data_IF_383682496062
#
_entry.id   IF_383682496062
#
_cell.length_a   1.000
_cell.length_b   1.000
_cell.length_c   1.000
_cell.angle_alpha   90.00
_cell.angle_beta   90.00
_cell.angle_gamma   90.00
#
_symmetry.space_group_name_H-M   'P 1'
#
loop_
_entity.id
_entity.type
_entity.pdbx_description
1 polymer ?
#
# COMPACT_ATOMS: atom_id res chain seq x y z
N UNK A 1 58.09 -5.68 -62.63
CA UNK A 1 58.80 -4.52 -62.12
C UNK A 1 57.81 -4.27 -61.55
N UNK A 2 58.49 -4.10 -59.65
CA UNK A 2 57.53 -3.73 -58.72
C UNK A 2 56.69 -4.60 -58.01
N UNK A 3 57.20 -5.30 -56.96
CA UNK A 3 56.38 -5.34 -55.42
C UNK A 3 55.93 -4.10 -55.22
N UNK A 4 54.68 -4.65 -53.95
CA UNK A 4 54.89 -4.34 -52.91
C UNK A 4 53.66 -5.04 -52.26
N UNK A 5 53.93 -5.59 -50.74
CA UNK A 5 53.57 -5.69 -49.90
C UNK A 5 52.29 -5.05 -48.97
N UNK A 6 51.47 -5.43 -48.34
CA UNK A 6 51.68 -6.17 -47.36
C UNK A 6 49.98 -6.09 -46.28
N UNK A 7 49.51 -6.64 -45.76
CA UNK A 7 49.25 -6.89 -44.26
C UNK A 7 47.64 -6.46 -44.18
N UNK A 8 46.64 -7.26 -43.30
CA UNK A 8 46.15 -7.21 -42.15
C UNK A 8 44.95 -8.54 -41.79
N UNK A 9 45.92 -9.45 -41.26
CA UNK A 9 45.52 -9.28 -39.83
C UNK A 9 44.10 -9.95 -39.45
N UNK A 10 44.29 -11.48 -38.74
CA UNK A 10 43.40 -12.23 -38.06
C UNK A 10 43.13 -11.40 -37.11
N UNK A 11 41.51 -10.81 -36.73
CA UNK A 11 40.89 -11.12 -35.01
C UNK A 11 39.21 -11.20 -35.61
N UNK A 12 39.56 -12.70 -36.00
CA UNK A 12 37.62 -12.42 -35.34
C UNK A 12 37.70 -13.76 -34.02
N UNK A 13 37.23 -13.13 -33.09
CA UNK A 13 37.26 -13.69 -31.72
C UNK A 13 37.43 -12.72 -30.73
N UNK A 14 36.26 -13.06 -29.99
CA UNK A 14 35.88 -12.09 -28.46
C UNK A 14 35.30 -10.71 -29.33
N UNK A 15 33.66 -10.88 -29.41
CA UNK A 15 32.94 -9.33 -28.77
C UNK A 15 31.62 -10.10 -28.95
N UNK A 16 31.46 -11.42 -27.80
CA UNK A 16 29.85 -11.55 -27.61
C UNK A 16 30.26 -12.06 -26.24
N UNK A 17 30.61 -12.53 -25.26
CA UNK A 17 30.83 -12.83 -23.78
C UNK A 17 30.66 -12.03 -22.95
N UNK A 18 31.09 -10.53 -23.11
CA UNK A 18 30.79 -9.68 -21.98
C UNK A 18 29.72 -8.54 -21.70
N UNK A 19 28.41 -8.44 -22.62
CA UNK A 19 27.31 -7.58 -22.20
C UNK A 19 26.17 -8.60 -21.17
N UNK A 20 26.16 -9.79 -21.16
CA UNK A 20 25.27 -10.64 -20.59
C UNK A 20 25.92 -10.56 -18.90
N UNK A 21 27.45 -10.90 -18.70
CA UNK A 21 28.52 -11.60 -17.86
C UNK A 21 27.71 -9.74 -16.67
N UNK A 22 28.40 -8.92 -17.56
CA UNK A 22 27.91 -7.16 -16.53
C UNK A 22 26.73 -6.68 -16.20
N UNK A 23 25.54 -7.44 -16.70
CA UNK A 23 24.03 -7.14 -16.83
C UNK A 23 23.91 -8.06 -15.49
N UNK A 24 24.32 -9.65 -15.34
CA UNK A 24 24.29 -10.63 -14.55
C UNK A 24 24.68 -9.82 -12.94
N UNK A 25 25.83 -9.20 -13.49
CA UNK A 25 26.57 -8.62 -12.09
C UNK A 25 25.07 -7.42 -11.34
N UNK A 26 25.46 -6.84 -12.05
CA UNK A 26 24.33 -5.51 -11.71
C UNK A 26 23.08 -5.99 -10.86
N UNK A 27 22.36 -6.99 -11.52
CA UNK A 27 21.25 -7.54 -11.19
C UNK A 27 21.76 -8.59 -9.93
N UNK A 28 22.62 -8.95 -9.74
CA UNK A 28 23.23 -9.89 -8.22
C UNK A 28 23.21 -8.51 -7.03
N UNK A 29 23.40 -7.62 -7.86
CA UNK A 29 24.17 -6.82 -6.71
C UNK A 29 22.78 -5.86 -6.43
N UNK A 30 22.10 -5.33 -7.67
CA UNK A 30 20.65 -4.53 -7.13
C UNK A 30 19.63 -5.66 -6.30
N UNK A 31 19.87 -7.11 -6.07
CA UNK A 31 18.88 -8.11 -5.42
C UNK A 31 19.46 -8.56 -4.17
N UNK A 32 20.70 -8.11 -4.19
CA UNK A 32 21.99 -8.29 -2.52
C UNK A 32 21.99 -6.91 -1.65
N UNK A 33 21.24 -5.98 -2.87
CA UNK A 33 20.69 -4.64 -1.59
C UNK A 33 19.57 -4.46 -1.24
N UNK A 34 18.44 -5.23 -2.28
CA UNK A 34 17.20 -5.45 -1.92
C UNK A 34 17.40 -6.20 -1.14
N UNK A 35 17.41 -7.27 -0.72
CA UNK A 35 17.38 -8.69 0.48
C UNK A 35 17.83 -7.57 1.21
N UNK A 36 19.03 -6.83 1.47
CA UNK A 36 20.17 -5.69 2.61
C UNK A 36 18.71 -5.35 3.44
N UNK A 37 17.93 -4.19 1.80
CA UNK A 37 17.07 -3.31 2.85
C UNK A 37 16.05 -3.80 3.65
N UNK A 38 15.48 -4.94 2.94
CA UNK A 38 14.54 -5.60 3.00
C UNK A 38 14.77 -6.23 4.97
N UNK A 39 15.74 -6.71 5.08
CA UNK A 39 16.59 -7.53 6.15
C UNK A 39 16.73 -5.93 7.34
N UNK A 40 17.01 -5.14 6.64
CA UNK A 40 17.33 -3.86 7.57
C UNK A 40 15.58 -3.18 8.02
N UNK A 41 14.63 -3.08 6.90
CA UNK A 41 13.49 -2.56 7.47
C UNK A 41 12.72 -3.31 8.56
N UNK A 42 12.40 -5.24 8.24
CA UNK A 42 11.54 -6.04 9.10
C UNK A 42 12.56 -5.68 10.78
N UNK A 43 13.81 -6.01 10.53
CA UNK A 43 14.60 -5.82 11.95
C UNK A 43 14.44 -4.42 12.41
N UNK A 44 14.13 -3.51 11.91
CA UNK A 44 13.47 -2.31 12.24
C UNK A 44 12.51 -2.21 12.85
N UNK A 45 11.62 -2.54 12.22
CA UNK A 45 10.07 -2.63 12.18
C UNK A 45 9.44 -3.22 13.31
N UNK A 46 10.34 -5.06 13.88
CA UNK A 46 9.68 -5.01 14.80
C UNK A 46 10.75 -5.18 16.12
N UNK A 47 11.37 -3.91 16.73
CA UNK A 47 11.54 -3.78 17.02
C UNK A 47 10.44 -3.04 18.51
N UNK A 48 10.44 -3.17 19.93
CA UNK A 48 9.39 -3.04 20.79
C UNK A 48 8.75 -1.89 20.68
N UNK A 49 9.77 -0.64 20.70
CA UNK A 49 9.66 0.62 20.41
C UNK A 49 8.46 1.42 18.89
N UNK A 50 8.56 0.38 17.93
CA UNK A 50 7.23 0.15 16.86
C UNK A 50 6.20 0.25 17.76
N UNK A 51 5.96 -0.04 18.96
CA UNK A 51 4.66 -0.98 18.97
C UNK A 51 3.90 0.03 20.22
N UNK A 52 2.74 0.28 20.38
CA UNK A 52 2.02 0.58 21.41
C UNK A 52 0.69 -0.41 22.13
N UNK A 53 0.17 -0.96 22.91
CA UNK A 53 -0.14 -2.16 23.36
C UNK A 53 -0.81 -2.77 22.18
N UNK A 54 0.29 -3.40 21.52
CA UNK A 54 -0.16 -4.33 20.29
C UNK A 54 0.37 -3.79 19.17
N UNK A 55 -0.25 -2.57 18.75
CA UNK A 55 -1.05 -2.07 17.61
C UNK A 55 0.59 -0.82 17.30
N UNK A 56 0.87 -1.33 15.98
CA UNK A 56 2.26 -0.46 15.90
C UNK A 56 1.81 1.07 14.83
N UNK A 57 3.25 2.33 15.53
CA UNK A 57 2.78 3.14 15.24
C UNK A 57 3.41 3.38 14.01
N UNK A 58 2.81 4.57 13.08
CA UNK A 58 3.27 5.19 11.89
C UNK A 58 4.61 5.48 11.17
N UNK A 59 5.31 5.58 13.05
CA UNK A 59 6.91 5.93 12.61
C UNK A 59 7.04 5.94 14.17
N UNK A 60 8.07 5.58 14.46
CA UNK A 60 9.07 5.53 16.12
C UNK A 60 9.38 7.04 16.66
N UNK A 61 9.03 8.10 15.64
CA UNK A 61 9.16 9.36 16.50
C UNK A 61 7.60 9.89 17.35
N UNK A 62 6.07 8.90 16.32
CA UNK A 62 5.46 10.01 16.94
C UNK A 62 4.62 9.04 18.11
N UNK A 63 4.14 9.17 18.86
CA UNK A 63 2.98 8.61 20.00
C UNK A 63 1.56 8.10 19.60
N UNK A 64 1.65 7.77 18.78
CA UNK A 64 0.58 7.12 18.22
C UNK A 64 0.11 6.00 17.63
N UNK A 65 -0.94 5.26 17.65
CA UNK A 65 -0.83 3.96 16.39
C UNK A 65 -1.68 4.22 15.28
N UNK A 66 -1.02 3.45 14.31
CA UNK A 66 -1.94 3.85 12.65
C UNK A 66 -2.03 2.18 12.66
N UNK A 67 -3.89 2.39 12.21
CA UNK A 67 -4.42 0.58 11.82
C UNK A 67 -3.81 0.31 10.52
N UNK A 68 -3.80 0.86 9.65
CA UNK A 68 -3.14 0.47 8.32
C UNK A 68 -1.61 0.24 8.72
N UNK A 69 -0.85 0.82 9.09
CA UNK A 69 0.40 0.64 9.48
C UNK A 69 0.60 -0.99 9.91
N UNK A 70 -0.55 -1.38 11.00
CA UNK A 70 -0.38 -2.39 11.85
C UNK A 70 -1.05 -3.73 10.88
N UNK A 71 -1.84 -3.37 10.03
CA UNK A 71 -2.26 -4.47 8.76
C UNK A 71 -1.14 -4.77 8.15
N UNK A 72 -0.15 -3.93 7.35
CA UNK A 72 1.05 -3.99 6.49
C UNK A 72 2.14 -4.54 7.60
N UNK A 73 2.00 -4.26 8.71
CA UNK A 73 3.03 -5.06 9.38
C UNK A 73 3.21 -6.33 10.06
N UNK A 74 1.37 -6.95 9.93
CA UNK A 74 1.17 -8.07 10.36
C UNK A 74 1.48 -8.77 8.79
N UNK A 75 1.20 -8.20 7.49
CA UNK A 75 2.27 -8.64 5.99
C UNK A 75 3.87 -9.12 6.09
N UNK A 76 4.26 -8.58 6.95
CA UNK A 76 5.50 -8.53 7.11
C UNK A 76 5.82 -9.27 7.92
N UNK A 77 5.37 -9.82 8.95
CA UNK A 77 5.79 -10.35 9.95
C UNK A 77 6.31 -11.58 9.40
N UNK A 78 5.32 -11.95 8.35
CA UNK A 78 5.53 -13.46 8.02
C UNK A 78 6.75 -13.93 7.30
N UNK A 79 7.24 -12.36 6.55
CA UNK A 79 8.20 -12.68 5.70
C UNK A 79 9.10 -12.45 7.24
N UNK A 80 9.17 -11.49 8.23
CA UNK A 80 10.20 -11.94 8.79
C UNK A 80 10.32 -13.06 9.83
N UNK A 81 9.32 -13.90 10.15
CA UNK A 81 9.37 -15.52 10.32
C UNK A 81 10.07 -16.25 9.42
N UNK A 82 9.41 -16.35 7.89
CA UNK A 82 10.20 -17.12 7.22
C UNK A 82 11.98 -16.92 7.01
N UNK A 83 12.04 -15.60 7.08
CA UNK A 83 13.82 -14.92 7.15
C UNK A 83 14.32 -14.86 8.01
N UNK A 84 13.67 -16.44 8.90
CA UNK A 84 14.28 -16.29 10.56
C UNK A 84 14.80 -15.69 11.21
N UNK A 85 14.42 -14.24 11.21
CA UNK A 85 14.70 -12.93 12.12
C UNK A 85 13.76 -13.28 13.03
N UNK A 86 12.51 -13.26 12.97
CA UNK A 86 11.89 -13.75 14.66
C UNK A 86 11.77 -15.21 13.98
N UNK A 87 11.84 -16.34 15.95
CA UNK A 87 10.94 -17.13 15.53
C UNK A 87 9.81 -17.11 15.37
N UNK A 88 9.10 -18.53 14.65
CA UNK A 88 7.50 -18.53 14.45
C UNK A 88 6.98 -18.07 15.77
N UNK A 89 6.82 -18.68 16.85
CA UNK A 89 5.96 -18.60 17.94
C UNK A 89 6.17 -16.90 18.48
N UNK A 90 7.47 -16.24 18.62
CA UNK A 90 7.63 -14.89 18.68
C UNK A 90 6.97 -14.18 17.69
N UNK A 91 6.82 -14.53 16.59
CA UNK A 91 6.10 -13.66 15.35
C UNK A 91 4.79 -14.04 15.64
N UNK A 92 4.12 -15.62 15.74
CA UNK A 92 2.49 -15.84 16.29
C UNK A 92 1.92 -15.41 17.22
N UNK A 93 2.95 -14.74 18.24
CA UNK A 93 2.49 -14.21 19.63
C UNK A 93 2.45 -12.68 19.55
N UNK A 94 3.19 -12.51 18.60
CA UNK A 94 3.39 -10.75 18.03
C UNK A 94 1.86 -10.31 17.37
N UNK A 95 1.57 -11.59 16.88
CA UNK A 95 0.37 -11.57 15.74
C UNK A 95 -1.17 -11.40 16.80
N UNK A 96 -1.30 -12.43 17.18
CA UNK A 96 -2.33 -12.47 18.46
C UNK A 96 -2.24 -11.50 19.28
N UNK A 97 -1.42 -11.18 19.96
CA UNK A 97 -1.22 -9.79 20.71
C UNK A 97 -2.00 -8.49 19.76
N UNK A 98 -1.68 -8.38 18.81
CA UNK A 98 -2.14 -7.27 17.66
C UNK A 98 -3.50 -7.83 17.51
N UNK A 99 -4.09 -8.54 17.23
CA UNK A 99 -5.16 -9.16 16.96
C UNK A 99 -6.16 -8.69 18.44
N UNK A 100 -5.83 -9.15 19.33
CA UNK A 100 -6.28 -8.98 20.76
C UNK A 100 -6.03 -7.51 20.77
N UNK A 101 -5.58 -6.76 20.58
CA UNK A 101 -5.86 -4.95 20.53
C UNK A 101 -6.64 -4.86 19.71
N UNK A 102 -6.93 -4.76 18.47
CA UNK A 102 -7.98 -5.08 17.89
C UNK A 102 -9.12 -4.85 17.89
N UNK A 103 -9.76 -6.51 18.39
CA UNK A 103 -10.91 -6.83 19.41
C UNK A 103 -10.97 -5.92 20.25
N UNK A 104 -10.29 -5.87 21.48
CA UNK A 104 -10.30 -4.93 22.69
C UNK A 104 -10.77 -3.45 22.01
N UNK A 105 -10.10 -2.89 20.78
CA UNK A 105 -11.03 -1.44 20.51
C UNK A 105 -12.32 -1.55 19.84
N UNK A 106 -12.64 -3.03 19.13
CA UNK A 106 -14.06 -3.43 18.78
C UNK A 106 -14.59 -3.99 19.96
N UNK A 107 -14.90 -3.49 20.90
CA UNK A 107 -15.85 -4.58 22.29
C UNK A 107 -15.87 -3.23 22.64
N UNK A 108 -15.21 -1.98 22.70
CA UNK A 108 -15.67 -0.77 23.44
C UNK A 108 -16.14 0.57 22.49
N UNK A 109 -17.46 0.23 22.91
CA UNK A 109 -18.14 1.24 21.64
C UNK A 109 -17.82 2.82 21.44
N UNK A 110 -16.60 3.36 21.99
CA UNK A 110 -16.40 4.69 21.91
C UNK A 110 -14.81 4.67 21.73
N UNK A 111 -14.35 3.23 20.73
CA UNK A 111 -13.44 3.11 20.24
C UNK A 111 -13.66 2.46 18.64
N UNK A 112 -14.79 2.64 18.34
CA UNK A 112 -15.21 2.18 17.52
C UNK A 112 -16.76 2.66 16.67
N UNK A 113 -16.98 1.73 15.12
CA UNK A 113 -17.97 2.27 14.98
C UNK A 113 -18.40 1.22 13.99
N UNK A 114 -19.29 0.03 14.28
CA UNK A 114 -20.32 -0.94 13.88
C UNK A 114 -18.97 -2.00 13.24
N UNK A 115 -17.98 -1.87 14.45
CA UNK A 115 -16.99 -3.17 13.97
C UNK A 115 -15.83 -2.21 13.72
N UNK A 116 -15.71 -0.81 12.57
CA UNK A 116 -14.94 -0.32 12.26
C UNK A 116 -13.47 0.44 13.10
N UNK A 117 -12.57 0.52 12.82
CA UNK A 117 -11.95 1.33 13.50
C UNK A 117 -11.13 2.28 13.05
N UNK A 118 -10.99 3.59 14.16
CA UNK A 118 -10.48 5.05 14.20
C UNK A 118 -9.39 4.47 13.54
N UNK A 119 -8.47 5.25 12.58
CA UNK A 119 -7.36 5.42 11.70
C UNK A 119 -6.12 5.62 12.76
N UNK A 120 -5.82 6.64 13.37
CA UNK A 120 -5.39 6.62 14.53
C UNK A 120 -5.78 6.39 16.30
N UNK A 121 -4.82 5.89 16.64
CA UNK A 121 -5.07 5.65 18.70
C UNK A 121 -3.83 6.10 19.47
N UNK A 122 -4.40 6.96 20.83
CA UNK A 122 -3.27 7.42 21.77
C UNK A 122 -3.00 6.63 22.38
N UNK A 123 -2.58 6.25 23.62
CA UNK A 123 -2.24 5.44 24.65
C UNK A 123 -2.75 6.54 25.18
N UNK A 124 -3.95 5.70 26.33
CA UNK A 124 -4.51 6.85 27.73
C UNK A 124 -3.50 6.96 28.91
N UNK A 125 -3.83 7.87 29.90
CA UNK A 125 -2.62 8.52 30.57
C UNK A 125 -1.92 7.02 31.52
N UNK A 126 -2.41 5.88 31.58
CA UNK A 126 -2.44 4.92 32.00
C UNK A 126 -1.03 4.43 31.18
N UNK A 127 -1.10 4.23 30.01
CA UNK A 127 -0.31 3.40 29.14
C UNK A 127 -0.86 2.43 28.71
N UNK A 128 -1.81 1.59 29.48
CA UNK A 128 -1.99 0.45 29.01
C UNK A 128 -3.50 0.06 27.88
N UNK A 129 -4.38 1.28 27.80
CA UNK A 129 -5.09 1.49 26.83
C UNK A 129 -5.23 2.26 25.99
N UNK A 130 -5.92 2.28 24.47
CA UNK A 130 -5.91 3.20 23.44
C UNK A 130 -6.97 3.70 23.39
N UNK A 131 -6.97 5.14 23.31
CA UNK A 131 -8.66 6.05 22.64
C UNK A 131 -8.37 6.54 21.32
N UNK A 132 -9.49 6.50 20.66
CA UNK A 132 -9.02 7.57 19.62
C UNK A 132 -8.59 8.90 19.59
N UNK A 133 -7.63 9.31 18.64
CA UNK A 133 -7.10 10.26 18.32
C UNK A 133 -8.36 11.44 18.26
N UNK A 134 -8.00 12.67 19.29
CA UNK A 134 -8.76 13.29 19.05
C UNK A 134 -8.82 14.66 17.42
N UNK A 135 -9.87 14.42 16.76
CA UNK A 135 -10.54 14.54 15.46
C UNK A 135 -10.09 13.91 14.13
N UNK A 136 -10.05 12.37 14.76
CA UNK A 136 -9.41 11.21 13.87
C UNK A 136 -11.16 10.67 13.72
N UNK A 137 -11.37 10.30 12.15
CA UNK A 137 -11.75 9.29 11.65
C UNK A 137 -12.15 8.04 11.87
N UNK A 138 -13.36 7.41 11.82
CA UNK A 138 -13.18 5.51 11.42
C UNK A 138 -13.39 5.41 9.88
N UNK A 139 -12.14 4.92 9.92
CA UNK A 139 -11.40 4.56 8.35
C UNK A 139 -12.02 3.07 7.70
N UNK A 140 -12.91 3.01 6.77
CA UNK A 140 -12.86 1.90 5.72
C UNK A 140 -11.81 1.49 5.24
N UNK A 141 -10.92 2.15 4.56
CA UNK A 141 -9.46 2.40 3.91
C UNK A 141 -8.70 1.55 4.76
N UNK A 142 -8.60 1.80 6.05
CA UNK A 142 -7.31 1.70 7.05
C UNK A 142 -8.18 0.07 7.45
N UNK A 143 -8.99 0.10 7.88
CA UNK A 143 -9.85 -1.40 8.53
C UNK A 143 -9.52 -1.95 7.23
N UNK A 144 -10.19 -2.03 6.29
CA UNK A 144 -9.87 -2.97 5.40
C UNK A 144 -8.33 -3.59 4.83
N UNK A 145 -7.28 -2.30 5.14
CA UNK A 145 -5.98 -2.73 5.26
C UNK A 145 -5.39 -3.65 6.32
N UNK A 146 -6.11 -3.30 7.46
CA UNK A 146 -6.23 -3.80 8.82
C UNK A 146 -6.15 -5.52 8.59
N UNK A 147 -6.97 -5.68 8.00
CA UNK A 147 -8.12 -6.81 8.19
C UNK A 147 -7.60 -7.67 7.25
N UNK A 148 -6.80 -7.54 5.75
CA UNK A 148 -5.94 -8.06 5.03
C UNK A 148 -5.03 -8.56 5.53
N UNK A 149 -4.32 -7.51 6.06
CA UNK A 149 -3.33 -8.15 7.01
C UNK A 149 -3.35 -8.90 8.23
N UNK A 150 -4.56 -9.00 8.58
CA UNK A 150 -4.66 -9.73 9.86
C UNK A 150 -4.73 -11.43 8.90
N UNK A 151 -5.92 -10.99 7.90
CA UNK A 151 -6.52 -12.53 7.42
C UNK A 151 -4.86 -12.86 6.70
N UNK A 152 -4.28 -12.31 5.82
CA UNK A 152 -2.71 -12.77 5.69
C UNK A 152 -2.28 -13.78 6.45
N UNK A 153 -1.58 -12.93 7.79
CA UNK A 153 -0.79 -13.69 8.38
C UNK A 153 -1.44 -15.06 9.26
N UNK A 154 -2.97 -14.59 9.59
CA UNK A 154 -3.71 -15.84 9.99
C UNK A 154 -4.10 -16.89 9.62
N UNK A 155 -3.59 -16.90 7.64
CA UNK A 155 -3.57 -18.19 6.80
C UNK A 155 -2.28 -18.88 7.08
N UNK A 156 -0.95 -17.61 7.22
CA UNK A 156 -0.18 -18.21 6.94
C UNK A 156 0.37 -19.37 8.83
N UNK A 157 0.29 -18.31 9.45
CA UNK A 157 0.44 -19.33 11.28
C UNK A 157 -0.51 -20.23 11.10
N UNK A 158 -1.59 -20.26 10.43
CA UNK A 158 -3.02 -21.52 10.89
C UNK A 158 -1.75 -22.81 10.04
N UNK A 159 -1.33 -22.45 8.99
CA UNK A 159 -0.58 -23.14 8.40
C UNK A 159 0.37 -23.70 8.84
N UNK A 160 1.20 -23.61 10.13
CA UNK A 160 2.16 -23.34 10.79
C UNK A 160 2.00 -24.09 11.91
N UNK A 161 0.41 -24.81 12.13
CA UNK A 161 -0.09 -25.34 12.91
C UNK A 161 -0.71 -24.34 14.25
N UNK A 162 -0.92 -22.92 14.52
CA UNK A 162 -1.42 -21.90 15.05
C UNK A 162 -2.72 -21.65 14.18
N UNK A 163 -3.76 -22.50 15.10
CA UNK A 163 -5.23 -23.04 14.49
C UNK A 163 -5.98 -21.44 15.17
N UNK A 164 -5.51 -20.69 16.47
CA UNK A 164 -6.04 -19.94 16.76
C UNK A 164 -6.15 -19.23 16.31
N UNK A 165 -5.24 -18.67 15.48
CA UNK A 165 -4.60 -17.50 14.40
C UNK A 165 -6.03 -17.02 13.65
N UNK A 166 -6.60 -17.90 13.19
CA UNK A 166 -7.37 -18.07 12.42
C UNK A 166 -9.12 -17.88 12.77
N UNK A 167 -9.09 -18.38 14.26
CA UNK A 167 -10.36 -18.07 15.10
C UNK A 167 -10.53 -16.53 14.98
N UNK A 168 -9.46 -16.17 16.04
CA UNK A 168 -9.03 -14.95 16.08
C UNK A 168 -9.25 -13.56 14.98
N UNK A 169 -8.69 -14.39 13.77
CA UNK A 169 -8.95 -13.51 12.69
C UNK A 169 -10.61 -13.44 12.50
N UNK A 170 -11.39 -14.50 12.00
CA UNK A 170 -12.61 -14.78 11.69
C UNK A 170 -13.58 -13.72 13.03
N UNK A 171 -12.98 -13.95 14.46
CA UNK A 171 -13.84 -13.17 15.33
C UNK A 171 -13.19 -11.71 14.53
N UNK A 172 -12.78 -10.98 14.58
CA UNK A 172 -11.80 -10.02 14.27
C UNK A 172 -12.77 -9.38 12.44
N UNK A 173 -12.76 -10.20 11.69
CA UNK A 173 -13.21 -10.20 10.39
C UNK A 173 -15.24 -9.56 10.54
N UNK A 174 -15.88 -10.87 11.49
CA UNK A 174 -17.13 -10.83 11.83
C UNK A 174 -17.81 -9.83 12.64
N UNK A 175 -17.36 -8.75 13.51
CA UNK A 175 -17.87 -7.87 13.81
C UNK A 175 -17.80 -6.53 13.04
N UNK A 176 -17.04 -6.76 11.71
CA UNK A 176 -17.26 -5.30 10.55
C UNK A 176 -18.56 -5.85 10.09
N UNK A 177 -19.20 -4.97 9.88
CA UNK A 177 -20.53 -4.76 9.28
C UNK A 177 -20.37 -3.87 8.23
N UNK A 178 -19.87 -4.37 6.99
CA UNK A 178 -19.77 -3.42 5.83
C UNK A 178 -20.98 -2.33 5.93
N UNK A 179 -22.04 -3.03 5.23
CA UNK A 179 -23.49 -2.21 5.14
C UNK A 179 -23.76 -1.34 5.67
N UNK A 180 -23.27 -0.78 7.05
CA UNK A 180 -23.16 0.46 7.79
C UNK A 180 -22.36 1.64 6.88
N UNK A 181 -20.88 1.08 6.17
CA UNK A 181 -20.15 2.11 5.37
C UNK A 181 -20.99 1.97 3.87
N UNK A 182 -22.05 1.26 3.79
CA UNK A 182 -22.52 1.26 1.90
C UNK A 182 -23.56 2.24 1.88
N UNK A 183 -23.69 3.12 0.57
CA UNK A 183 -24.50 3.64 0.68
C UNK A 183 -25.30 2.61 -0.47
N UNK A 184 -26.40 2.25 0.04
CA UNK A 184 -27.44 1.72 -0.91
C UNK A 184 -27.90 2.12 -1.96
N UNK A 185 -28.21 3.66 -2.00
CA UNK A 185 -28.38 4.47 -3.19
C UNK A 185 -27.64 4.74 -4.16
N UNK A 186 -26.74 5.61 -3.55
CA UNK A 186 -25.30 5.72 -4.41
C UNK A 186 -24.52 4.48 -5.14
N UNK A 187 -24.73 3.21 -4.59
CA UNK A 187 -23.85 2.24 -4.52
C UNK A 187 -22.46 2.18 -4.45
N UNK A 188 -22.04 2.60 -3.11
CA UNK A 188 -20.69 2.96 -2.98
C UNK A 188 -20.98 3.29 -1.52
N UNK A 189 -19.44 2.73 -1.63
CA UNK A 189 -19.24 2.61 0.26
C UNK A 189 -18.52 4.56 0.82
N UNK A 190 -19.01 4.82 2.07
CA UNK A 190 -18.64 5.98 2.27
C UNK A 190 -16.93 5.87 2.55
N UNK A 191 -16.23 7.42 2.94
CA UNK A 191 -14.87 6.72 2.84
C UNK A 191 -14.63 6.96 4.29
N UNK A 192 -15.09 7.84 5.66
CA UNK A 192 -14.84 7.33 6.81
C UNK A 192 -16.34 7.87 7.58
N UNK A 193 -16.25 7.87 9.04
CA UNK A 193 -16.92 8.27 10.07
C UNK A 193 -16.53 8.72 10.75
N UNK A 194 -17.19 10.57 11.28
CA UNK A 194 -16.58 10.93 12.72
C UNK A 194 -18.63 11.17 13.09
N UNK A 195 -18.73 12.34 12.99
CA UNK A 195 -20.14 12.83 13.62
C UNK A 195 -21.10 12.77 12.56
N UNK A 196 -20.46 11.25 11.12
CA UNK A 196 -21.65 11.36 10.16
C UNK A 196 -20.58 10.80 9.10
N UNK A 197 -21.36 10.19 8.10
CA UNK A 197 -20.31 9.73 6.82
C UNK A 197 -19.92 10.73 6.30
N UNK A 198 -18.53 10.58 5.86
CA UNK A 198 -18.31 11.53 4.81
C UNK A 198 -17.35 10.98 3.81
N UNK A 199 -17.19 11.46 2.48
CA UNK A 199 -17.12 10.99 1.17
C UNK A 199 -17.61 9.71 0.81
N UNK A 200 -17.21 9.66 -0.78
CA UNK A 200 -17.41 8.42 -1.03
C UNK A 200 -16.40 7.95 -1.70
N UNK A 201 -16.48 6.31 -2.12
CA UNK A 201 -15.54 5.99 -3.29
C UNK A 201 -15.96 5.90 -4.37
N UNK A 202 -15.87 6.12 -5.28
CA UNK A 202 -16.55 6.75 -6.32
C UNK A 202 -15.67 6.64 -7.75
N UNK A 203 -14.17 6.37 -7.62
CA UNK A 203 -13.14 6.33 -8.82
C UNK A 203 -12.03 5.13 -7.82
N UNK A 204 -11.60 4.46 -9.12
CA UNK A 204 -10.98 3.48 -9.15
C UNK A 204 -9.75 3.69 -8.00
N UNK A 205 -9.54 3.17 -6.97
CA UNK A 205 -8.07 2.65 -6.60
C UNK A 205 -7.99 1.38 -6.46
N UNK A 206 -7.13 0.84 -5.85
CA UNK A 206 -6.54 -0.78 -5.67
C UNK A 206 -7.16 -0.69 -4.18
N UNK A 207 -7.29 -0.07 -3.37
CA UNK A 207 -7.46 -0.05 -1.94
C UNK A 207 -9.37 0.54 -1.91
N UNK A 208 -9.83 0.52 -3.17
CA UNK A 208 -11.40 0.45 -3.16
C UNK A 208 -11.48 -1.26 -3.55
N UNK A 209 -10.83 -1.82 -4.34
CA UNK A 209 -10.92 -3.13 -4.64
C UNK A 209 -11.28 -3.89 -3.89
N UNK A 210 -9.55 -3.50 -2.57
CA UNK A 210 -9.72 -4.72 -1.63
C UNK A 210 -10.73 -4.26 -0.51
N UNK A 211 -11.41 -3.27 -0.20
CA UNK A 211 -12.97 -2.72 0.47
C UNK A 211 -13.75 -3.53 0.03
N UNK A 212 -14.22 -3.88 -1.36
CA UNK A 212 -15.45 -4.19 -2.63
C UNK A 212 -15.11 -5.87 -1.86
N UNK A 213 -13.89 -6.27 -2.38
CA UNK A 213 -13.67 -8.21 -1.90
C UNK A 213 -13.62 -8.32 -0.39
N UNK A 214 -12.89 -7.95 0.38
CA UNK A 214 -13.43 -8.04 1.65
C UNK A 214 -14.69 -7.92 2.65
N UNK A 215 -15.87 -6.83 1.83
CA UNK A 215 -17.07 -6.60 1.78
C UNK A 215 -17.92 -7.65 1.37
N UNK A 216 -17.51 -8.51 0.38
CA UNK A 216 -18.02 -9.81 -0.31
C UNK A 216 -18.08 -10.51 0.55
N UNK A 217 -16.82 -10.60 1.05
CA UNK A 217 -15.57 -11.70 2.13
C UNK A 217 -16.20 -12.53 3.03
N UNK A 218 -16.80 -10.94 3.64
CA UNK A 218 -17.15 -10.94 5.11
C UNK A 218 -18.22 -12.62 5.71
N UNK A 219 -17.49 -13.27 6.56
CA UNK A 219 -18.08 -14.37 7.30
C UNK A 219 -19.42 -14.19 7.72
N UNK A 220 -20.00 -12.79 7.97
CA UNK A 220 -21.79 -12.55 8.24
C UNK A 220 -22.09 -12.42 7.25
N UNK A 221 -23.32 -13.11 6.81
CA UNK A 221 -23.82 -12.56 5.67
C UNK A 221 -24.67 -11.32 5.43
N UNK A 222 -25.28 -10.91 6.60
CA UNK A 222 -26.02 -9.66 7.06
C UNK A 222 -25.02 -8.81 7.14
N UNK A 223 -23.86 -8.90 6.86
CA UNK A 223 -22.54 -7.89 6.63
C UNK A 223 -22.21 -7.34 5.28
N UNK A 224 -22.76 -8.38 4.75
CA UNK A 224 -21.87 -8.35 3.03
C UNK A 224 -22.90 -7.30 2.65
N UNK A 225 -21.83 -7.12 1.97
CA UNK A 225 -21.95 -6.38 0.23
C UNK A 225 -21.41 -6.71 -0.92
N UNK A 226 -22.10 -6.47 -1.81
CA UNK A 226 -21.76 -7.67 -3.10
C UNK A 226 -20.69 -6.57 -4.37
N UNK A 227 -20.27 -7.36 -4.62
CA UNK A 227 -18.66 -6.36 -5.33
C UNK A 227 -19.24 -5.95 -6.50
N UNK A 228 -20.30 -6.38 -7.11
CA UNK A 228 -21.14 -5.97 -8.07
C UNK A 228 -22.37 -4.69 -7.88
N UNK A 229 -22.08 -4.63 -6.88
CA UNK A 229 -23.08 -3.60 -5.93
C UNK A 229 -21.98 -2.54 -5.41
N UNK A 230 -20.81 -2.57 -4.95
CA UNK A 230 -19.81 -1.81 -5.06
C UNK A 230 -18.93 -1.38 -5.92
N UNK A 231 -17.77 -1.65 -5.98
CA UNK A 231 -16.51 -1.70 -7.12
C UNK A 231 -17.33 -1.73 -8.52
N UNK A 232 -18.41 -2.36 -8.82
CA UNK A 232 -19.01 -2.46 -10.16
C UNK A 232 -19.53 -0.89 -10.57
N UNK A 233 -19.56 0.08 -9.78
CA UNK A 233 -20.27 1.23 -9.66
C UNK A 233 -19.69 2.26 -9.32
N UNK A 234 -18.33 2.32 -9.34
CA UNK A 234 -17.13 2.96 -9.58
C UNK A 234 -16.51 3.60 -10.70
N UNK A 235 -16.91 4.47 -11.17
CA UNK A 235 -15.76 5.95 -12.10
C UNK A 235 -14.51 5.36 -12.54
N UNK A 236 -14.64 4.42 -13.46
CA UNK A 236 -13.09 4.00 -14.33
C UNK A 236 -13.06 5.16 -15.35
N UNK A 237 -12.33 5.91 -14.89
CA UNK A 237 -11.78 7.13 -16.33
C UNK A 237 -10.35 6.28 -16.68
N UNK A 238 -10.21 6.09 -18.03
CA UNK A 238 -8.97 5.88 -18.97
C UNK A 238 -8.71 6.83 -19.42
N UNK A 239 -6.87 6.90 -19.94
CA UNK A 239 -5.98 8.02 -20.64
C UNK A 239 -5.01 7.21 -20.84
N UNK A 240 -3.87 8.33 -21.45
CA UNK A 240 -2.80 7.77 -21.64
C UNK A 240 -2.02 9.12 -21.49
N UNK A 241 -0.76 8.71 -20.59
CA UNK A 241 0.54 9.56 -21.13
C UNK A 241 1.80 8.61 -22.12
N UNK A 242 2.09 9.32 -22.65
CA UNK A 242 3.14 9.26 -23.60
C UNK A 242 3.52 7.77 -24.34
N UNK A 243 2.18 7.34 -24.57
CA UNK A 243 1.63 5.88 -25.04
C UNK A 243 1.85 4.66 -24.06
N UNK A 244 0.98 5.09 -22.63
CA UNK A 244 0.97 4.38 -21.71
C UNK A 244 -0.44 4.26 -21.38
N UNK A 245 -1.40 3.69 -21.58
CA UNK A 245 -2.97 3.39 -21.71
C UNK A 245 -3.18 3.01 -19.96
N UNK A 246 -3.81 3.17 -19.42
CA UNK A 246 -4.38 3.03 -17.97
C UNK A 246 -5.70 3.92 -17.44
N UNK A 247 -6.47 3.32 -16.64
CA UNK A 247 -7.56 3.85 -15.40
C UNK A 247 -6.75 4.51 -14.66
N UNK A 248 -6.97 6.14 -14.23
CA UNK A 248 -6.49 6.72 -13.31
C UNK A 248 -7.40 6.90 -12.11
N UNK A 249 -6.50 6.56 -11.05
CA UNK A 249 -7.24 7.02 -9.57
C UNK A 249 -7.33 9.15 -9.48
N UNK A 250 -7.94 9.14 -8.90
CA UNK A 250 -8.22 10.60 -9.00
C UNK A 250 -6.67 11.26 -8.56
N UNK A 251 -6.15 11.17 -7.58
CA UNK A 251 -4.83 12.03 -6.90
C UNK A 251 -3.81 11.11 -7.92
N UNK A 252 -3.87 10.69 -8.51
CA UNK A 252 -2.78 10.04 -9.50
C UNK A 252 -1.60 9.45 -8.80
N UNK A 253 -1.45 9.66 -7.10
CA UNK A 253 -0.61 9.13 -6.39
C UNK A 253 -0.68 7.67 -6.31
N UNK A 254 0.69 7.50 -6.48
CA UNK A 254 1.27 5.87 -6.96
C UNK A 254 0.85 4.66 -5.68
N UNK A 255 0.48 5.02 -4.56
CA UNK A 255 -0.28 4.37 -3.88
C UNK A 255 -1.30 3.90 -3.39
N UNK A 256 -1.89 4.11 -4.57
CA UNK A 256 -3.40 4.21 -4.95
C UNK A 256 -3.19 2.99 -6.00
N UNK A 257 -2.79 2.60 -6.43
CA UNK A 257 -2.59 1.51 -7.26
C UNK A 257 -1.37 0.10 -6.85
N UNK A 258 -0.67 0.15 -5.43
CA UNK A 258 0.32 -0.99 -4.95
C UNK A 258 -0.16 -1.16 -3.56
N UNK A 259 -1.21 -0.51 -3.11
CA UNK A 259 -1.63 -0.97 -1.51
C UNK A 259 -2.28 -2.68 -1.77
N UNK A 260 -2.70 -2.70 -2.52
CA UNK A 260 -3.64 -3.86 -2.37
C UNK A 260 -2.99 -5.46 -2.81
N UNK A 261 -1.82 -4.78 -3.61
CA UNK A 261 -1.08 -5.85 -4.35
C UNK A 261 -0.20 -6.50 -2.90
N UNK A 262 -0.11 -5.80 -1.83
CA UNK A 262 0.75 -6.45 -0.97
C UNK A 262 -0.24 -7.73 -0.40
N UNK A 263 -1.17 -8.06 -0.65
CA UNK A 263 -2.10 -8.95 -0.38
C UNK A 263 -2.97 -9.60 -1.15
N UNK A 264 -3.13 -9.02 -2.23
CA UNK A 264 -4.15 -9.83 -3.48
C UNK A 264 -2.42 -9.99 -5.34
N UNK A 265 -3.00 -11.35 -5.30
CA UNK A 265 -2.33 -11.44 -6.89
C UNK A 265 -3.20 -11.34 -7.58
N UNK A 266 -2.39 -9.79 -8.20
CA UNK A 266 -3.62 -9.02 -9.58
C UNK A 266 -2.70 -10.08 -10.61
N UNK A 267 -1.68 -10.70 -10.93
CA UNK A 267 -1.62 -11.20 -11.74
C UNK A 267 -2.56 -12.54 -11.97
N UNK A 268 -2.92 -13.07 -11.04
CA UNK A 268 -3.47 -14.53 -11.37
C UNK A 268 -5.23 -14.21 -11.82
N UNK A 269 -5.68 -13.08 -11.64
CA UNK A 269 -7.16 -12.24 -11.82
C UNK A 269 -6.77 -11.94 -13.38
N UNK A 270 -7.85 -12.24 -13.75
CA UNK A 270 -8.17 -11.78 -15.45
C UNK A 270 -8.94 -10.53 -15.34
N UNK A 271 -8.89 -9.92 -16.82
CA UNK A 271 -10.08 -8.84 -16.63
C UNK A 271 -11.13 -8.75 -16.09
N UNK A 272 -11.57 -7.37 -15.62
CA UNK A 272 -13.00 -7.56 -14.21
C UNK A 272 -13.73 -7.78 -15.29
N UNK A 273 -14.99 -8.24 -15.29
CA UNK A 273 -16.39 -8.67 -15.62
C UNK A 273 -17.02 -7.18 -15.67
N UNK A 274 -17.02 -5.86 -15.24
CA UNK A 274 -18.15 -5.18 -15.03
C UNK A 274 -17.14 -3.65 -16.41
N UNK A 275 -15.91 -3.89 -15.93
CA UNK A 275 -15.18 -2.54 -16.82
C UNK A 275 -14.17 -3.64 -17.77
N UNK A 276 -14.06 -4.46 -17.78
CA UNK A 276 -13.24 -5.24 -18.88
C UNK A 276 -11.69 -4.58 -18.52
N UNK A 277 -11.26 -4.11 -17.29
CA UNK A 277 -9.55 -3.56 -17.22
C UNK A 277 -8.92 -5.27 -16.73
N UNK A 278 -7.74 -5.38 -16.82
CA UNK A 278 -6.57 -6.24 -16.50
C UNK A 278 -6.30 -5.51 -15.34
N UNK A 279 -6.61 -5.22 -13.96
CA UNK A 279 -6.01 -4.33 -12.92
C UNK A 279 -4.68 -4.66 -12.53
N UNK A 280 -3.96 -5.83 -13.07
CA UNK A 280 -2.55 -5.89 -13.09
C UNK A 280 -1.40 -5.15 -13.73
N UNK A 281 -2.12 -5.30 -15.44
CA UNK A 281 -1.63 -4.19 -16.65
C UNK A 281 -1.70 -2.64 -16.24
N UNK A 282 -3.19 -2.84 -15.61
CA UNK A 282 -3.42 -1.49 -15.30
C UNK A 282 -2.32 -0.53 -14.42
N UNK A 283 -1.79 -1.49 -12.93
CA UNK A 283 -0.79 -1.05 -12.11
C UNK A 283 0.29 -1.15 -13.11
N UNK A 284 0.84 -2.02 -14.35
CA UNK A 284 2.26 -1.48 -14.78
C UNK A 284 2.26 -0.57 -15.85
N UNK A 285 1.20 0.26 -16.40
CA UNK A 285 1.01 1.05 -16.89
C UNK A 285 1.29 2.18 -15.94
N UNK A 286 0.20 2.31 -15.19
CA UNK A 286 0.66 3.73 -13.99
C UNK A 286 1.78 4.15 -13.38
N UNK A 287 2.46 2.44 -13.27
CA UNK A 287 4.15 2.87 -12.74
C UNK A 287 5.18 3.17 -13.60
N UNK A 288 4.78 2.92 -15.34
CA UNK A 288 5.88 3.32 -16.45
C UNK A 288 4.88 4.59 -17.13
N UNK A 289 3.85 4.74 -16.36
CA UNK A 289 3.64 6.92 -17.11
C UNK A 289 4.41 7.43 -15.51
N UNK A 290 4.47 6.71 -13.98
CA UNK A 290 5.11 7.54 -13.19
C UNK A 290 6.81 7.66 -14.06
N UNK A 291 7.39 6.71 -14.11
CA UNK A 291 8.73 6.76 -14.27
C UNK A 291 9.10 7.95 -15.55
N UNK A 292 7.95 7.79 -16.61
CA UNK A 292 8.03 8.70 -17.55
C UNK A 292 7.42 9.88 -17.26
N UNK A 293 6.64 10.60 -16.40
CA UNK A 293 6.50 11.88 -16.28
C UNK A 293 7.13 12.06 -15.65
N UNK A 294 8.52 11.62 -14.12
CA UNK A 294 9.09 11.87 -13.75
C UNK A 294 10.52 12.38 -14.74
N UNK A 295 10.83 11.92 -15.39
CA UNK A 295 11.78 11.93 -16.60
C UNK A 295 11.35 13.33 -17.46
N UNK A 296 10.52 13.60 -17.68
CA UNK A 296 9.81 14.70 -18.70
C UNK A 296 9.94 15.73 -17.61
N UNK A 297 9.63 16.06 -16.42
CA UNK A 297 9.34 16.41 -15.32
C UNK A 297 10.83 16.88 -14.81
N UNK A 298 11.67 16.59 -15.20
CA UNK A 298 13.05 16.97 -14.57
C UNK A 298 13.70 16.34 -13.75
N UNK A 299 13.12 14.86 -13.44
CA UNK A 299 13.49 14.32 -12.20
C UNK A 299 14.76 13.03 -12.83
N UNK A 300 15.79 13.12 -11.50
CA UNK A 300 17.32 12.37 -12.08
C UNK A 300 16.64 10.75 -12.51
N UNK A 301 17.63 10.60 -13.55
CA UNK A 301 17.25 9.42 -14.37
C UNK A 301 16.43 8.12 -13.37
N UNK A 302 17.21 8.04 -12.42
CA UNK A 302 16.71 6.63 -11.33
C UNK A 302 15.70 6.89 -9.75
N UNK A 303 15.44 8.50 -10.19
CA UNK A 303 14.36 8.84 -9.41
C UNK A 303 12.69 8.98 -9.45
N UNK A 304 12.43 8.57 -8.91
CA UNK A 304 10.71 8.33 -9.26
C UNK A 304 9.89 7.60 -8.57
N UNK A 305 8.52 7.52 -8.41
CA UNK A 305 7.74 7.43 -6.99
C UNK A 305 6.58 8.27 -6.46
N UNK A 306 5.81 8.73 -7.20
CA UNK A 306 5.32 10.04 -7.06
C UNK A 306 3.66 9.95 -5.80
N UNK A 307 3.96 9.91 -5.03
CA UNK A 307 2.99 9.54 -3.82
C UNK A 307 3.25 10.66 -2.51
N UNK A 308 2.15 10.24 -1.56
CA UNK A 308 2.23 10.36 -0.29
C UNK A 308 3.40 10.35 0.08
N UNK A 309 4.34 11.39 0.96
CA UNK A 309 5.38 11.40 1.65
C UNK A 309 6.05 12.50 2.69
N UNK A 310 6.70 12.04 3.82
CA UNK A 310 7.03 13.25 4.62
C UNK A 310 7.67 14.14 3.97
N UNK A 311 7.69 15.01 3.96
CA UNK A 311 8.75 16.29 3.14
C UNK A 311 8.74 17.36 4.37
N UNK A 312 10.45 17.78 4.23
CA UNK A 312 10.42 19.35 5.34
C UNK A 312 9.38 20.26 4.40
N UNK A 313 8.69 21.32 5.26
CA UNK A 313 7.87 22.31 5.05
C UNK A 313 8.60 23.64 4.45
N UNK A 314 9.85 23.64 4.73
CA UNK A 314 10.96 24.42 4.75
C UNK A 314 12.60 23.66 4.94
N UNK A 315 13.76 24.24 4.32
CA UNK A 315 14.75 23.70 5.34
C UNK A 315 14.99 23.74 6.32
N UNK A 316 14.45 24.40 7.46
CA UNK A 316 14.40 24.41 8.59
C UNK A 316 13.16 24.04 9.51
N UNK A 317 12.16 23.96 8.47
CA UNK A 317 10.72 23.24 8.89
C UNK A 317 10.74 22.06 9.72
N UNK A 318 9.36 21.95 10.14
CA UNK A 318 9.49 20.57 10.77
C UNK A 318 8.89 19.30 9.32
N UNK A 319 8.79 18.30 9.28
CA UNK A 319 8.42 17.10 8.28
C UNK A 319 6.70 17.42 8.35
N UNK A 320 5.96 17.45 7.36
CA UNK A 320 4.84 16.84 7.23
C UNK A 320 4.34 15.98 6.14
N UNK A 321 3.35 15.45 6.33
CA UNK A 321 3.07 14.46 5.09
C UNK A 321 2.23 15.23 4.22
N UNK A 322 2.99 15.22 2.67
CA UNK A 322 2.32 15.96 2.12
C UNK A 322 1.97 14.74 0.83
N UNK A 323 0.49 14.71 0.64
CA UNK A 323 0.25 14.43 -0.39
C UNK A 323 0.67 15.02 -1.68
N UNK A 324 1.11 13.54 -2.95
CA UNK A 324 1.95 14.39 -3.87
C UNK A 324 1.43 13.65 -5.48
N UNK A 325 0.90 14.65 -6.28
CA UNK A 325 -0.10 14.11 -7.18
C UNK A 325 0.50 14.35 -8.92
N UNK A 326 0.34 13.69 -9.88
CA UNK A 326 1.25 13.61 -10.74
C UNK A 326 -0.05 14.63 -11.99
N UNK A 327 0.99 15.52 -11.97
CA UNK A 327 0.46 16.68 -13.06
C UNK A 327 0.95 16.96 -13.81
N UNK A 328 0.16 17.46 -14.90
CA UNK A 328 -0.26 17.58 -16.68
C UNK A 328 -0.24 16.41 -17.74
N UNK A 329 -1.21 16.02 -17.53
CA UNK A 329 -2.16 16.25 -18.54
C UNK A 329 -3.85 15.83 -17.95
N UNK A 330 -4.23 16.32 -18.72
CA UNK A 330 -5.58 16.57 -18.15
C UNK A 330 -6.39 15.14 -17.62
N UNK A 331 -6.97 15.30 -16.52
CA UNK A 331 -7.57 14.29 -16.19
C UNK A 331 -9.10 14.80 -15.90
N UNK A 332 -10.33 14.37 -16.59
CA UNK A 332 -11.57 15.03 -17.17
C UNK A 332 -11.94 15.36 -15.80
N UNK A 333 -12.00 16.67 -15.64
CA UNK A 333 -12.88 17.47 -14.23
C UNK A 333 -12.50 18.18 -13.41
N UNK A 334 -10.78 18.20 -13.45
CA UNK A 334 -10.37 19.20 -12.30
C UNK A 334 -10.06 20.50 -12.97
N UNK A 335 -10.36 21.66 -12.41
CA UNK A 335 -9.73 22.89 -12.73
C UNK A 335 -8.83 23.31 -13.11
N UNK A 336 -8.27 24.49 -13.28
CA UNK A 336 -6.53 24.86 -13.21
C UNK A 336 -5.92 25.26 -12.02
N UNK A 337 -7.56 25.61 -10.95
CA UNK A 337 -6.82 26.00 -9.57
C UNK A 337 -6.46 24.98 -8.69
N UNK A 338 -7.00 23.90 -8.68
CA UNK A 338 -6.80 22.37 -8.30
C UNK A 338 -5.11 21.81 -8.36
N UNK A 339 -4.45 22.76 -9.44
CA UNK A 339 -2.87 22.17 -9.05
C UNK A 339 -1.82 23.00 -8.55
N UNK A 340 -1.64 22.02 -7.63
CA UNK A 340 -0.40 22.00 -6.47
C UNK A 340 1.09 22.06 -7.18
N UNK A 341 2.18 22.64 -6.59
CA UNK A 341 3.25 22.15 -7.01
C UNK A 341 4.29 20.93 -7.06
N UNK A 342 4.56 20.37 -7.36
CA UNK A 342 5.23 18.95 -6.89
C UNK A 342 6.87 19.69 -6.99
N UNK A 343 7.04 20.93 -7.10
CA UNK A 343 8.28 21.81 -6.52
C UNK A 343 7.81 23.03 -5.61
N UNK A 344 7.69 22.44 -3.83
CA UNK A 344 7.48 23.08 -3.54
C UNK A 344 9.48 23.56 -2.92
N UNK A 345 9.72 24.60 -2.78
CA UNK A 345 11.14 25.51 -2.71
C UNK A 345 11.98 24.62 -3.25
N UNK A 346 12.08 24.09 -4.51
CA UNK A 346 13.13 23.18 -5.45
C UNK A 346 13.21 22.28 -4.58
N UNK A 347 12.30 21.44 -3.90
CA UNK A 347 12.72 19.91 -3.11
C UNK A 347 11.53 18.93 -4.36
N UNK A 348 12.01 18.32 -4.93
CA UNK A 348 11.23 17.11 -5.30
C UNK A 348 11.25 16.06 -5.17
N UNK A 349 10.56 15.67 -3.99
CA UNK A 349 10.39 14.50 -3.10
C UNK A 349 9.46 13.40 -3.84
N UNK A 350 10.33 11.99 -4.00
CA UNK A 350 9.61 10.66 -4.24
C UNK A 350 9.05 10.32 -2.69
N UNK A 351 8.59 9.12 -3.04
CA UNK A 351 8.61 8.08 -2.12
C UNK A 351 9.18 6.77 -1.83
N UNK A 352 9.95 6.40 -1.66
CA UNK A 352 11.29 5.53 -1.66
C UNK A 352 10.27 4.05 -1.49
N UNK A 353 8.80 4.08 -0.63
CA UNK A 353 8.09 2.82 -0.52
C UNK A 353 7.22 2.36 -1.90
N UNK A 354 6.81 3.67 -2.75
CA UNK A 354 6.60 3.44 -3.67
C UNK A 354 6.96 2.80 -5.16
N UNK A 355 8.58 3.29 -5.23
CA UNK A 355 9.77 2.83 -5.82
C UNK A 355 10.23 1.25 -5.98
N UNK A 356 10.42 0.95 -4.62
CA UNK A 356 10.63 -0.38 -3.95
C UNK A 356 9.64 -1.57 -4.12
N UNK A 357 8.48 -0.99 -3.32
CA UNK A 357 7.76 -1.90 -3.29
C UNK A 357 6.27 -1.66 -4.70
#
# INVERSE_FOLDING_TARGET
MKIKSCKIALTLGLVVSLSMTAYSLDVQDALKALKKFQDQQLNYCYQDYFRINGLYKSSPYVNEVDIATSGFALAGLIVAAEKGLLSQDKAKNIFIETVNACLRLQNDPKSNYHGFLYHFYLPDYSGNNLKPKSGVEVSTIDTAILLAGILTASEYFTRQGYSECRDKAREFYSNINWRYFFNGSRKQFHMAWSNGFFGFWDYYTDEVFLIAILAQGSPVVEHRVDIRDSFGNITVKQGSYKGYSYVYSWYGSLFTYLFAHAFIDFRRLDKDLVHSVDWWQNTKSAVLTDIQWCRDNGYPKDIFGISACWSKSSASGPAIMEYRDRIGSALSGCSPAERFYNNKNGVKPVAPYTAIG
#
